data_IF_078372115163
#
_entry.id   IF_078372115163
#
_cell.length_a   1.000
_cell.length_b   1.000
_cell.length_c   1.000
_cell.angle_alpha   90.00
_cell.angle_beta   90.00
_cell.angle_gamma   90.00
#
_symmetry.space_group_name_H-M   'P 1'
#
loop_
_entity.id
_entity.type
_entity.pdbx_description
1 polymer ?
#
# COMPACT_ATOMS: atom_id res chain seq x y z
N UNK A 1 13.86 32.31 -19.26
CA UNK A 1 13.43 31.87 -17.72
C UNK A 1 14.83 31.56 -16.78
N UNK A 2 15.32 32.73 -15.53
CA UNK A 2 16.61 32.46 -14.64
C UNK A 2 16.58 31.32 -14.03
N UNK A 3 17.58 30.74 -13.59
CA UNK A 3 17.33 29.62 -12.51
C UNK A 3 16.87 29.45 -11.52
N UNK A 4 16.46 30.84 -10.69
CA UNK A 4 15.72 30.97 -9.22
C UNK A 4 14.16 30.98 -9.78
N UNK A 5 13.73 31.34 -10.48
CA UNK A 5 12.48 31.41 -11.38
C UNK A 5 12.13 29.92 -11.05
N UNK A 6 12.84 28.89 -12.30
CA UNK A 6 12.68 28.29 -12.43
C UNK A 6 12.88 26.77 -11.32
N UNK A 7 13.38 27.14 -10.75
CA UNK A 7 13.75 26.42 -9.40
C UNK A 7 12.03 26.58 -8.41
N UNK A 8 11.91 27.89 -8.40
CA UNK A 8 10.72 27.86 -8.14
C UNK A 8 9.51 27.55 -8.47
N UNK A 9 9.34 27.41 -9.72
CA UNK A 9 8.31 26.91 -10.62
C UNK A 9 8.36 25.28 -10.54
N UNK A 10 9.44 24.52 -10.27
CA UNK A 10 9.62 23.51 -10.46
C UNK A 10 9.45 23.33 -8.92
N UNK A 11 9.32 23.56 -8.06
CA UNK A 11 9.92 23.13 -6.73
C UNK A 11 10.81 22.23 -6.18
N UNK A 12 11.88 22.54 -6.99
CA UNK A 12 12.99 21.78 -6.94
C UNK A 12 14.69 23.24 -6.17
N UNK A 13 15.82 22.07 -6.21
CA UNK A 13 16.60 23.46 -5.94
C UNK A 13 16.96 23.82 -7.11
N UNK A 14 17.61 25.14 -7.02
CA UNK A 14 18.77 26.00 -8.43
C UNK A 14 19.56 24.97 -8.90
N UNK A 15 20.37 23.86 -7.10
CA UNK A 15 21.35 22.87 -8.37
C UNK A 15 20.85 22.13 -8.99
N UNK A 16 19.73 21.17 -8.46
CA UNK A 16 18.67 20.43 -9.65
C UNK A 16 18.40 21.04 -11.44
N UNK A 17 17.99 22.53 -11.05
CA UNK A 17 17.65 23.09 -12.27
C UNK A 17 18.68 22.69 -13.07
N UNK A 18 20.25 23.26 -12.48
CA UNK A 18 21.73 23.57 -13.15
C UNK A 18 22.32 22.53 -13.74
N UNK A 19 21.64 20.98 -12.81
CA UNK A 19 22.37 20.11 -13.39
C UNK A 19 21.62 19.56 -14.34
N UNK A 20 19.50 19.39 -14.55
CA UNK A 20 19.46 19.35 -15.28
C UNK A 20 20.09 20.34 -16.64
N UNK A 21 19.80 21.49 -16.63
CA UNK A 21 20.32 22.02 -17.95
C UNK A 21 21.97 21.53 -18.80
N UNK A 22 22.54 21.30 -17.73
CA UNK A 22 24.00 20.57 -17.69
C UNK A 22 23.74 19.76 -18.74
N UNK A 23 22.91 18.18 -18.36
CA UNK A 23 22.48 17.09 -18.63
C UNK A 23 21.64 16.86 -19.76
N UNK A 24 21.04 18.32 -20.41
CA UNK A 24 20.48 18.33 -21.53
C UNK A 24 18.81 17.85 -21.25
N UNK A 25 18.69 18.08 -19.73
CA UNK A 25 17.10 17.31 -19.56
C UNK A 25 16.42 18.60 -19.85
N UNK A 26 16.61 19.72 -19.66
CA UNK A 26 15.69 20.58 -20.14
C UNK A 26 16.28 21.53 -21.08
N UNK A 27 15.79 22.31 -22.37
CA UNK A 27 16.49 22.87 -23.19
C UNK A 27 16.80 24.62 -22.66
N UNK A 28 17.99 25.30 -22.28
CA UNK A 28 18.62 25.89 -22.09
C UNK A 28 19.68 26.39 -22.59
N UNK A 29 20.25 27.65 -22.32
CA UNK A 29 21.07 28.44 -23.26
C UNK A 29 22.06 29.20 -22.20
N UNK A 30 22.94 29.30 -22.38
CA UNK A 30 24.19 29.90 -21.81
C UNK A 30 24.54 31.22 -22.03
N UNK A 31 24.05 32.45 -21.56
CA UNK A 31 24.20 34.07 -21.57
C UNK A 31 25.15 34.57 -20.52
N UNK A 32 26.03 35.04 -21.08
CA UNK A 32 27.21 35.49 -20.11
C UNK A 32 27.17 34.80 -18.99
N UNK A 33 27.29 33.73 -19.16
CA UNK A 33 27.96 32.65 -17.95
C UNK A 33 26.58 32.37 -17.07
N UNK A 34 25.39 32.89 -17.23
CA UNK A 34 23.85 32.60 -16.70
C UNK A 34 22.96 31.69 -17.76
N UNK A 35 22.44 30.38 -16.92
CA UNK A 35 21.56 29.44 -17.85
C UNK A 35 20.05 30.43 -17.53
N UNK A 36 19.66 30.69 -19.26
CA UNK A 36 18.60 30.91 -19.29
C UNK A 36 17.83 29.51 -20.01
N UNK A 37 17.05 29.14 -18.84
CA UNK A 37 15.92 28.39 -18.93
C UNK A 37 14.67 28.13 -20.15
N UNK A 38 14.29 27.47 -20.95
CA UNK A 38 13.36 27.49 -21.99
C UNK A 38 12.08 27.23 -21.19
N UNK A 39 11.19 28.12 -21.17
CA UNK A 39 9.74 27.76 -20.46
C UNK A 39 9.21 26.52 -21.04
N UNK A 40 8.81 26.11 -22.16
CA UNK A 40 8.29 25.18 -22.54
C UNK A 40 8.90 23.84 -22.32
N UNK A 41 10.02 23.80 -22.33
CA UNK A 41 11.08 22.51 -22.17
C UNK A 41 10.90 22.13 -20.56
N UNK A 42 10.67 23.16 -19.60
CA UNK A 42 10.54 23.14 -18.43
C UNK A 42 9.72 22.84 -17.84
N UNK A 43 8.17 23.01 -18.60
CA UNK A 43 7.09 23.11 -18.76
C UNK A 43 6.55 21.15 -18.59
N UNK A 44 7.54 20.82 -19.84
CA UNK A 44 7.44 19.60 -20.04
C UNK A 44 7.88 18.93 -18.90
N UNK A 45 9.22 18.69 -18.35
CA UNK A 45 9.89 18.09 -17.20
C UNK A 45 9.30 18.17 -16.29
N UNK A 46 8.43 19.63 -15.57
CA UNK A 46 7.33 19.63 -14.66
C UNK A 46 6.57 18.03 -14.80
N UNK A 47 5.37 18.50 -16.41
CA UNK A 47 4.69 17.34 -15.92
C UNK A 47 4.74 15.99 -15.84
N UNK A 48 6.05 15.76 -16.60
CA UNK A 48 6.69 14.05 -16.87
C UNK A 48 7.39 13.83 -15.05
N UNK A 49 7.32 15.16 -14.14
CA UNK A 49 8.16 14.72 -12.66
C UNK A 49 6.68 14.62 -11.93
N UNK A 50 5.61 15.00 -12.59
CA UNK A 50 4.34 15.17 -11.99
C UNK A 50 3.34 13.78 -12.22
N UNK A 51 3.69 12.79 -13.56
CA UNK A 51 3.26 11.73 -13.96
C UNK A 51 3.66 10.68 -12.30
N UNK A 52 2.67 10.31 -12.17
CA UNK A 52 2.67 8.89 -10.93
C UNK A 52 2.65 8.03 -12.26
N UNK A 53 4.17 7.24 -11.85
CA UNK A 53 4.35 5.67 -12.44
C UNK A 53 2.58 4.83 -12.07
N UNK A 54 1.94 4.10 -13.12
CA UNK A 54 0.87 3.40 -12.84
C UNK A 54 0.98 2.28 -11.64
N UNK A 55 0.12 2.21 -11.08
CA UNK A 55 0.90 1.21 -9.92
C UNK A 55 0.57 -0.31 -10.58
N UNK A 56 1.67 -0.94 -10.38
CA UNK A 56 1.67 -2.20 -10.66
C UNK A 56 0.33 -3.27 -10.88
N UNK A 57 0.40 -3.79 -12.09
CA UNK A 57 -1.21 -4.44 -11.48
C UNK A 57 -1.41 -5.71 -10.71
N UNK A 58 -1.99 -5.62 -9.75
CA UNK A 58 -1.93 -6.74 -8.69
C UNK A 58 -2.84 -7.52 -9.34
N UNK A 59 -2.31 -8.40 -9.44
CA UNK A 59 -3.10 -10.45 -10.03
C UNK A 59 -2.65 -11.14 -8.54
N UNK A 60 -4.21 -11.41 -8.78
CA UNK A 60 -4.17 -12.42 -7.54
C UNK A 60 -4.03 -13.95 -8.02
N UNK A 61 -3.19 -14.80 -7.80
CA UNK A 61 -2.45 -16.06 -8.19
C UNK A 61 -2.36 -16.58 -6.81
N UNK A 62 -2.01 -17.97 -6.98
CA UNK A 62 -1.58 -19.19 -6.01
C UNK A 62 -0.16 -18.71 -5.38
N UNK A 63 0.33 -18.50 -6.53
CA UNK A 63 1.97 -17.53 -6.15
C UNK A 63 1.89 -16.37 -4.91
N UNK A 64 1.33 -15.57 -5.92
CA UNK A 64 1.02 -14.03 -5.00
C UNK A 64 0.70 -14.27 -3.48
N UNK A 65 -0.22 -15.09 -3.28
CA UNK A 65 -0.99 -15.68 -2.04
C UNK A 65 0.11 -16.32 -1.00
N UNK A 66 0.24 -17.34 -1.82
CA UNK A 66 1.86 -18.11 -0.95
C UNK A 66 2.74 -16.68 -0.53
N UNK A 67 3.49 -15.94 -1.62
CA UNK A 67 4.39 -14.95 -1.47
C UNK A 67 4.28 -14.28 -0.21
N UNK A 68 2.78 -13.48 0.14
CA UNK A 68 2.28 -13.10 0.76
C UNK A 68 2.52 -13.35 2.34
N UNK A 69 2.51 -15.01 2.68
CA UNK A 69 2.45 -15.53 3.94
C UNK A 69 1.37 -16.42 4.03
N UNK A 70 0.56 -16.68 3.01
CA UNK A 70 -0.73 -17.51 2.89
C UNK A 70 -0.37 -19.12 2.80
N UNK A 71 -1.25 -20.11 3.51
CA UNK A 71 -1.13 -21.39 2.95
C UNK A 71 -1.69 -21.88 2.37
N UNK A 72 -0.92 -22.53 0.88
CA UNK A 72 -2.16 -23.46 0.29
C UNK A 72 -2.77 -24.75 1.03
N UNK A 73 -3.73 -24.97 0.41
CA UNK A 73 -4.40 -25.78 0.54
C UNK A 73 -5.13 -26.55 -0.51
N UNK A 74 -5.19 -27.92 -0.80
CA UNK A 74 -5.95 -28.86 -2.15
C UNK A 74 -6.09 -30.43 -1.59
N UNK A 75 -7.42 -30.15 -1.88
CA UNK A 75 -8.08 -31.28 -1.50
C UNK A 75 -9.42 -31.36 -2.33
N UNK A 76 -10.15 -32.29 -2.56
CA UNK A 76 -11.52 -32.35 -2.77
C UNK A 76 -11.59 -31.74 -4.46
N UNK A 77 -11.12 -31.21 -5.18
CA UNK A 77 -11.13 -30.56 -6.45
C UNK A 77 -10.73 -29.33 -5.92
N UNK A 78 -10.61 -28.69 -4.73
CA UNK A 78 -10.88 -27.38 -4.38
C UNK A 78 -8.85 -26.74 -4.60
N UNK A 79 -8.72 -25.74 -4.67
CA UNK A 79 -7.52 -25.29 -4.44
C UNK A 79 -7.72 -23.71 -3.93
N UNK A 80 -7.21 -23.97 -2.51
CA UNK A 80 -7.57 -22.40 -1.50
C UNK A 80 -6.22 -21.92 -1.11
N UNK A 81 -5.55 -20.62 -0.80
CA UNK A 81 -4.93 -20.29 -0.31
C UNK A 81 -5.39 -19.72 1.40
N UNK A 82 -5.38 -20.09 2.09
CA UNK A 82 -5.89 -20.05 3.21
C UNK A 82 -4.61 -18.37 4.08
N UNK A 83 -5.55 -17.43 4.45
CA UNK A 83 -4.44 -16.22 4.83
C UNK A 83 -5.29 -15.95 6.60
N UNK A 84 -4.36 -17.21 7.26
CA UNK A 84 -4.33 -16.93 8.36
C UNK A 84 -4.15 -16.24 9.25
N UNK A 85 -3.44 -15.37 8.57
CA UNK A 85 -2.82 -14.11 9.53
C UNK A 85 -3.52 -13.04 9.11
N UNK A 86 -4.56 -12.75 8.62
CA UNK A 86 -5.99 -11.93 8.16
C UNK A 86 -5.77 -10.52 8.84
N UNK A 87 -5.47 -11.02 10.39
CA UNK A 87 -5.57 -9.27 11.12
C UNK A 87 -4.31 -8.76 10.69
N UNK A 88 -3.10 -9.57 10.24
CA UNK A 88 -2.11 -8.12 10.46
C UNK A 88 -2.59 -7.33 8.87
N UNK A 89 -3.27 -7.82 8.15
CA UNK A 89 -3.75 -7.52 6.73
C UNK A 89 -4.53 -6.04 6.88
N UNK A 90 -5.16 -6.59 8.26
CA UNK A 90 -6.91 -5.86 8.93
C UNK A 90 -5.83 -4.25 9.89
N UNK A 91 -4.48 -5.01 9.90
CA UNK A 91 -3.83 -3.51 10.97
C UNK A 91 -4.35 -3.71 12.11
N UNK A 92 -4.31 -4.87 12.47
CA UNK A 92 -5.25 -5.37 13.95
C UNK A 92 -3.45 -6.12 14.44
N UNK A 93 -3.46 -5.58 15.86
CA UNK A 93 -2.14 -6.00 16.31
C UNK A 93 -1.84 -5.79 18.61
N UNK A 94 -1.56 -7.02 17.81
CA UNK A 94 -1.91 -7.68 19.69
C UNK A 94 -0.83 -8.22 20.44
N UNK A 95 -0.33 -7.70 21.78
CA UNK A 95 0.35 -8.20 22.47
C UNK A 95 -0.23 -9.25 23.22
N UNK A 96 0.57 -10.43 23.82
CA UNK A 96 -0.25 -11.39 24.65
C UNK A 96 0.59 -11.56 25.89
N UNK A 97 -0.01 -11.80 26.83
CA UNK A 97 0.31 -12.66 28.27
C UNK A 97 0.68 -13.71 28.17
N UNK A 98 1.36 -14.24 28.94
CA UNK A 98 2.06 -16.13 28.80
C UNK A 98 0.41 -16.91 28.91
N UNK A 99 -0.55 -16.57 29.23
CA UNK A 99 -2.08 -17.11 29.87
C UNK A 99 -2.59 -16.93 28.46
N UNK A 100 -1.75 -16.29 27.77
CA UNK A 100 -2.50 -16.25 26.04
C UNK A 100 -4.04 -15.21 25.50
N UNK A 101 -3.96 -14.47 26.94
CA UNK A 101 -5.17 -13.18 27.24
C UNK A 101 -4.28 -11.95 26.31
N UNK A 102 -4.90 -11.03 25.85
CA UNK A 102 -4.38 -9.58 24.87
C UNK A 102 -3.87 -8.99 26.20
N UNK A 103 -2.61 -8.38 26.01
CA UNK A 103 -1.98 -7.42 26.89
C UNK A 103 -2.09 -6.09 26.62
N UNK A 104 -2.18 -5.82 25.24
CA UNK A 104 -2.50 -4.60 24.59
C UNK A 104 -2.73 -5.00 23.09
N UNK A 105 -3.53 -3.63 22.77
CA UNK A 105 -3.73 -4.08 20.74
C UNK A 105 -3.90 -2.28 20.57
N UNK A 106 -3.61 -2.07 18.73
CA UNK A 106 -4.12 -1.38 17.97
C UNK A 106 -4.96 -1.73 17.10
N UNK A 107 -5.44 -1.10 16.18
CA UNK A 107 -6.62 -1.28 14.96
C UNK A 107 -6.08 -0.35 14.06
N UNK A 108 -5.30 0.01 13.11
CA UNK A 108 -4.69 1.05 12.01
C UNK A 108 -3.89 1.79 12.54
N UNK A 109 -3.65 1.25 13.59
CA UNK A 109 -1.60 1.97 14.68
C UNK A 109 -2.80 2.88 15.38
N UNK A 110 -3.83 2.82 15.85
CA UNK A 110 -4.30 3.34 17.42
C UNK A 110 -4.79 2.10 17.66
N UNK A 111 -4.32 3.42 19.38
CA UNK A 111 -4.55 1.91 20.45
C UNK A 111 -6.28 2.02 20.69
N UNK A 112 -6.10 0.75 21.35
CA UNK A 112 -7.55 0.01 21.00
C UNK A 112 -7.87 -1.14 22.69
N UNK A 113 -8.95 -0.78 23.18
CA UNK A 113 -9.01 -1.63 24.18
C UNK A 113 -8.92 -3.28 23.89
N UNK A 114 -8.47 -4.30 24.90
CA UNK A 114 -8.70 -5.57 24.77
C UNK A 114 -9.74 -6.37 24.49
N UNK A 115 -10.92 -5.87 24.58
CA UNK A 115 -12.28 -6.36 24.75
C UNK A 115 -12.80 -6.08 22.90
N UNK A 116 -12.06 -4.62 23.25
CA UNK A 116 -12.60 -4.52 21.34
C UNK A 116 -11.82 -5.47 20.32
N UNK A 117 -10.53 -5.36 20.69
CA UNK A 117 -9.52 -6.36 19.75
C UNK A 117 -10.23 -7.52 19.94
N UNK A 118 -10.89 -8.24 20.95
CA UNK A 118 -10.87 -9.50 21.09
C UNK A 118 -12.25 -9.66 19.90
N UNK A 119 -13.30 -8.82 19.65
CA UNK A 119 -14.19 -8.25 18.73
C UNK A 119 -13.88 -8.57 17.72
N UNK A 120 -13.25 -7.71 17.45
CA UNK A 120 -12.26 -7.69 16.29
C UNK A 120 -12.24 -9.01 15.49
N UNK A 121 -10.60 -9.55 16.19
CA UNK A 121 -10.38 -10.85 15.87
C UNK A 121 -11.50 -11.94 15.53
N UNK A 122 -12.74 -12.06 16.32
CA UNK A 122 -13.85 -13.02 16.16
C UNK A 122 -14.69 -12.42 15.24
N UNK A 123 -14.93 -10.76 14.35
CA UNK A 123 -15.24 -10.24 13.04
C UNK A 123 -15.51 -11.39 12.05
N UNK A 124 -14.21 -12.21 11.96
CA UNK A 124 -13.79 -13.00 10.90
C UNK A 124 -13.64 -14.02 11.14
N UNK A 125 -13.87 -15.48 10.81
CA UNK A 125 -13.89 -16.66 11.12
C UNK A 125 -12.82 -16.83 10.01
N UNK A 126 -12.56 -16.79 8.94
CA UNK A 126 -11.41 -17.19 7.89
C UNK A 126 -11.39 -16.51 6.47
N UNK A 127 -10.13 -16.17 6.32
CA UNK A 127 -10.06 -15.68 4.92
C UNK A 127 -9.31 -16.10 4.07
N UNK A 128 -9.49 -16.56 2.71
CA UNK A 128 -9.34 -17.46 1.42
C UNK A 128 -9.52 -16.90 -0.11
N UNK A 129 -7.89 -17.15 -0.23
CA UNK A 129 -8.20 -17.16 -1.82
C UNK A 129 -9.05 -18.25 -2.90
N UNK A 130 -9.41 -18.53 -3.46
CA UNK A 130 -9.59 -19.62 -4.37
C UNK A 130 -9.34 -19.09 -5.72
N UNK A 131 -8.44 -20.20 -6.20
CA UNK A 131 -7.59 -20.49 -7.43
C UNK A 131 -8.69 -20.38 -8.36
N UNK A 132 -10.03 -21.15 -8.04
CA UNK A 132 -10.95 -21.72 -9.25
C UNK A 132 -11.80 -20.41 -9.97
N UNK A 133 -11.87 -19.43 -8.79
CA UNK A 133 -12.70 -18.23 -9.80
C UNK A 133 -12.17 -16.59 -9.14
N UNK A 134 -10.86 -17.27 -8.51
CA UNK A 134 -9.81 -15.55 -8.36
C UNK A 134 -9.78 -14.57 -7.40
N UNK A 135 -10.64 -15.49 -6.52
CA UNK A 135 -11.13 -14.19 -5.30
C UNK A 135 -10.70 -14.57 -4.21
N UNK A 136 -10.65 -13.55 -3.44
CA UNK A 136 -10.70 -13.54 -1.95
C UNK A 136 -12.00 -13.58 -1.21
N UNK A 137 -12.28 -14.85 -0.29
CA UNK A 137 -13.22 -14.76 0.22
C UNK A 137 -13.39 -14.78 1.54
N UNK A 138 -14.07 -14.12 2.19
CA UNK A 138 -14.25 -13.79 3.95
C UNK A 138 -15.45 -15.05 4.40
N UNK A 139 -15.29 -15.83 5.74
CA UNK A 139 -16.48 -15.84 6.32
C UNK A 139 -16.64 -14.98 7.62
N UNK A 140 -17.71 -14.35 7.74
CA UNK A 140 -17.89 -13.23 9.02
C UNK A 140 -18.08 -14.70 9.95
N UNK A 141 -17.41 -14.39 11.63
CA UNK A 141 -17.91 -14.88 12.41
C UNK A 141 -18.82 -14.54 12.87
N UNK A 142 -18.84 -14.23 14.73
CA UNK A 142 -19.89 -13.67 15.29
C UNK A 142 -20.04 -12.47 16.19
N UNK A 143 -19.08 -12.29 16.51
CA UNK A 143 -18.65 -11.15 16.76
C UNK A 143 -18.75 -9.75 16.47
N UNK A 144 -18.95 -8.72 16.93
CA UNK A 144 -18.61 -6.81 15.98
C UNK A 144 -18.55 -6.33 17.20
N UNK A 145 -17.52 -5.60 16.54
CA UNK A 145 -16.79 -4.29 17.50
C UNK A 145 -17.21 -2.96 17.33
N UNK A 146 -17.02 -1.54 18.03
CA UNK A 146 -17.99 -0.84 18.82
C UNK A 146 -16.50 -0.07 17.47
N UNK A 147 -15.65 -0.32 17.09
CA UNK A 147 -14.27 0.17 16.57
C UNK A 147 -14.44 0.29 15.32
N UNK A 148 -14.54 -1.12 14.36
CA UNK A 148 -14.98 -1.50 13.23
C UNK A 148 -16.33 -2.27 13.02
N UNK A 149 -17.32 -2.09 12.40
CA UNK A 149 -17.73 -2.99 11.91
C UNK A 149 -17.36 -4.44 10.81
N UNK A 150 -18.23 -5.28 10.73
CA UNK A 150 -17.32 -6.53 9.76
C UNK A 150 -16.98 -6.31 8.80
N UNK A 151 -17.86 -5.66 8.01
CA UNK A 151 -17.62 -5.22 6.84
C UNK A 151 -16.59 -3.99 6.67
N UNK A 152 -16.09 -2.81 7.46
CA UNK A 152 -14.66 -2.18 7.50
C UNK A 152 -13.48 -3.42 7.89
N UNK A 153 -13.82 -4.19 8.55
CA UNK A 153 -12.49 -4.94 8.79
C UNK A 153 -12.01 -5.62 7.61
N UNK A 154 -12.99 -6.37 7.09
CA UNK A 154 -13.09 -7.20 6.19
C UNK A 154 -12.46 -6.02 4.42
N UNK A 155 -12.96 -5.07 4.38
CA UNK A 155 -12.80 -3.90 3.18
C UNK A 155 -11.24 -3.44 4.19
N UNK A 156 -10.85 -3.60 4.85
CA UNK A 156 -9.32 -3.28 5.75
C UNK A 156 -8.64 -4.67 5.29
N UNK A 157 -8.89 -5.76 5.68
CA UNK A 157 -8.01 -7.46 5.15
C UNK A 157 -7.86 -6.97 3.44
N UNK A 158 -8.71 -6.71 2.54
CA UNK A 158 -8.71 -7.00 1.19
C UNK A 158 -7.83 -6.34 0.85
N UNK A 159 -7.76 -4.62 1.00
CA UNK A 159 -6.83 -3.22 1.08
C UNK A 159 -5.29 -4.14 1.67
N UNK A 160 -5.53 -4.19 2.64
CA UNK A 160 -3.88 -4.80 3.33
C UNK A 160 -3.14 -5.75 2.12
N UNK A 161 -4.50 -7.38 2.15
CA UNK A 161 -3.72 -8.21 0.99
C UNK A 161 -3.44 -7.18 -0.49
N UNK A 162 -4.22 -6.45 -1.05
CA UNK A 162 -3.68 -5.93 -2.33
C UNK A 162 -2.36 -5.22 -2.10
N UNK A 163 -2.26 -4.33 -1.21
CA UNK A 163 -0.99 -3.67 -0.89
C UNK A 163 0.22 -4.20 -0.76
N UNK A 164 0.04 -5.69 0.24
CA UNK A 164 1.29 -6.42 0.48
C UNK A 164 1.67 -7.23 -0.81
N UNK A 165 0.57 -7.43 -1.60
CA UNK A 165 0.88 -8.23 -2.98
C UNK A 165 1.43 -6.75 -4.21
N UNK A 166 0.97 -5.97 -4.33
CA UNK A 166 1.64 -4.66 -5.00
C UNK A 166 3.15 -4.35 -4.26
N UNK A 167 3.58 -4.87 -3.08
CA UNK A 167 4.48 -4.64 -2.67
C UNK A 167 6.23 -5.75 -3.11
N UNK A 168 5.40 -7.04 -3.85
CA UNK A 168 5.94 -7.90 -3.94
C UNK A 168 6.97 -7.53 -5.88
#
# INVERSE_FOLDING_TARGET
MNTTTAASTAKVTVATIRDWARRGIIAATKVAGRWVIDTTSLAHRITIGAMKRPARKVIYSVETMTAIGGNRWQRNGMDRVYINDWAAFAGIETSRYNTGNISSASYQGEGVSNSQAYKLLGSIDKVWFDATDGKIHGRFGYDESRVASRQEVWDAVVAGIRTAIAAL
#
